data_IF_081906147812
#
_entry.id   IF_081906147812
#
_cell.length_a   1.000
_cell.length_b   1.000
_cell.length_c   1.000
_cell.angle_alpha   90.00
_cell.angle_beta   90.00
_cell.angle_gamma   90.00
#
_symmetry.space_group_name_H-M   'P 1'
#
loop_
_entity.id
_entity.type
_entity.pdbx_description
1 polymer ?
#
# COMPACT_ATOMS: atom_id res chain seq x y z
N UNK A 1 11.93 -24.57 -27.85
CA UNK A 1 12.94 -23.61 -28.23
C UNK A 1 12.47 -22.95 -26.62
N UNK A 2 13.44 -22.31 -26.39
CA UNK A 2 13.36 -21.98 -24.90
C UNK A 2 12.88 -20.43 -25.20
N UNK A 3 12.00 -20.01 -24.52
CA UNK A 3 11.55 -18.64 -24.59
C UNK A 3 11.86 -17.74 -23.77
N UNK A 4 12.87 -16.89 -24.16
CA UNK A 4 13.82 -16.11 -23.86
C UNK A 4 13.03 -15.34 -22.80
N UNK A 5 12.52 -15.03 -21.68
CA UNK A 5 11.69 -14.04 -20.78
C UNK A 5 12.79 -13.09 -20.32
N UNK A 6 12.95 -11.61 -21.07
CA UNK A 6 13.88 -10.89 -20.59
C UNK A 6 12.61 -10.08 -19.80
N UNK A 7 12.57 -9.46 -18.88
CA UNK A 7 11.29 -8.72 -17.87
C UNK A 7 12.25 -7.11 -18.82
N UNK A 8 11.28 -6.49 -19.35
CA UNK A 8 11.88 -5.21 -19.88
C UNK A 8 11.30 -4.31 -18.94
N UNK A 9 9.97 -4.55 -18.46
CA UNK A 9 9.27 -3.08 -17.45
C UNK A 9 8.76 -4.16 -16.44
N UNK A 10 9.08 -3.58 -14.88
CA UNK A 10 8.39 -4.16 -13.65
C UNK A 10 8.09 -3.00 -12.98
N UNK A 11 6.61 -2.72 -12.39
CA UNK A 11 5.85 -1.93 -11.73
C UNK A 11 5.43 -2.51 -10.48
N UNK A 12 6.17 -1.30 -9.62
CA UNK A 12 4.81 -1.76 -7.98
C UNK A 12 3.58 -1.59 -8.32
N UNK A 13 2.79 -1.29 -7.45
CA UNK A 13 1.26 -1.24 -7.59
C UNK A 13 0.77 0.09 -6.98
N UNK A 14 0.98 -0.07 -5.69
CA UNK A 14 0.65 1.14 -4.66
C UNK A 14 1.70 2.15 -4.40
N UNK A 15 0.66 3.24 -4.67
CA UNK A 15 1.73 4.83 -4.88
C UNK A 15 2.45 4.69 -6.34
N UNK A 16 2.63 3.55 -7.21
CA UNK A 16 3.45 3.43 -8.16
C UNK A 16 2.16 3.90 -9.33
N UNK A 17 1.51 2.59 -9.38
CA UNK A 17 0.27 2.63 -10.82
C UNK A 17 -1.01 2.90 -10.73
N UNK A 18 -1.67 2.93 -9.09
CA UNK A 18 -3.12 3.14 -8.37
C UNK A 18 -2.78 4.42 -7.03
N UNK A 19 -3.74 5.18 -6.93
CA UNK A 19 -3.76 5.67 -5.56
C UNK A 19 -4.77 5.25 -4.88
N UNK A 20 -4.90 4.37 -4.28
CA UNK A 20 -5.34 3.83 -2.91
C UNK A 20 -5.04 4.08 -1.78
N UNK A 21 -4.58 5.15 -1.54
CA UNK A 21 -4.42 5.22 -0.29
C UNK A 21 -5.45 5.70 1.09
N UNK A 22 -6.65 6.26 0.55
CA UNK A 22 -7.86 5.72 1.35
C UNK A 22 -8.32 4.51 1.74
N UNK A 23 -8.33 3.47 0.83
CA UNK A 23 -8.28 1.61 1.53
C UNK A 23 -7.81 1.78 2.37
N UNK A 24 -6.22 2.13 2.62
CA UNK A 24 -4.86 1.53 2.88
C UNK A 24 -5.53 2.38 4.66
N UNK A 25 -5.37 3.69 4.16
CA UNK A 25 -5.87 4.61 5.79
C UNK A 25 -7.27 3.63 6.44
N UNK A 26 -8.12 3.37 5.83
CA UNK A 26 -9.47 3.13 6.20
C UNK A 26 -9.00 1.72 6.98
N UNK A 27 -8.66 0.54 6.19
CA UNK A 27 -8.16 -0.87 6.41
C UNK A 27 -7.56 -0.88 8.03
N UNK A 28 -5.87 0.17 8.18
CA UNK A 28 -5.21 0.41 9.58
C UNK A 28 -6.29 0.53 10.44
N UNK A 29 -7.23 1.69 10.22
CA UNK A 29 -8.11 2.37 11.06
C UNK A 29 -9.14 1.05 11.31
N UNK A 30 -9.55 0.53 10.58
CA UNK A 30 -10.61 -0.66 11.57
C UNK A 30 -9.81 -1.63 12.21
N UNK A 31 -8.61 -2.10 11.74
CA UNK A 31 -8.00 -3.25 12.84
C UNK A 31 -7.59 -2.42 13.93
N UNK A 32 -6.91 -1.14 14.23
CA UNK A 32 -6.70 -0.28 15.18
C UNK A 32 -8.00 -0.52 16.17
N UNK A 33 -9.01 0.04 15.98
CA UNK A 33 -10.75 0.00 16.56
C UNK A 33 -10.57 -1.18 16.60
N UNK A 34 -10.72 -2.26 16.21
CA UNK A 34 -11.19 -3.80 16.17
C UNK A 34 -9.92 -4.60 17.56
N UNK A 35 -8.84 -4.21 17.65
CA UNK A 35 -8.07 -4.19 18.59
C UNK A 35 -8.22 -3.35 19.82
N UNK A 36 -9.31 -2.18 19.79
CA UNK A 36 -9.29 -1.61 21.12
C UNK A 36 -8.03 -0.55 21.14
N UNK A 37 -7.46 0.02 19.84
CA UNK A 37 -6.48 0.92 20.21
C UNK A 37 -6.82 2.54 19.33
N UNK A 38 -6.24 3.22 19.85
CA UNK A 38 -6.51 4.42 19.58
C UNK A 38 -6.64 4.49 17.73
N UNK A 39 -7.40 5.65 17.10
CA UNK A 39 -7.36 5.86 15.77
C UNK A 39 -5.42 6.23 15.21
N UNK A 40 -5.05 6.01 13.96
CA UNK A 40 -4.00 6.49 13.75
C UNK A 40 -4.04 7.93 12.99
N UNK A 41 -3.25 9.06 12.84
CA UNK A 41 -3.61 9.99 12.10
C UNK A 41 -3.33 9.39 10.35
N UNK A 42 -4.21 10.19 9.52
CA UNK A 42 -3.68 9.82 7.95
C UNK A 42 -2.38 9.76 7.56
N UNK A 43 -1.92 11.20 7.91
CA UNK A 43 -0.66 11.47 7.56
C UNK A 43 0.44 10.61 8.28
N UNK A 44 0.59 9.93 9.08
CA UNK A 44 1.33 8.79 9.80
C UNK A 44 1.21 7.37 9.48
N UNK A 45 -0.49 6.79 8.94
CA UNK A 45 -0.60 5.96 8.21
C UNK A 45 0.12 5.67 6.46
N UNK A 46 -0.02 7.60 6.36
CA UNK A 46 1.00 7.58 4.68
C UNK A 46 2.43 7.15 4.96
N UNK A 47 2.76 7.63 5.55
CA UNK A 47 4.63 7.39 5.94
C UNK A 47 4.58 6.43 6.22
N UNK A 48 3.62 5.68 6.43
CA UNK A 48 4.21 4.20 6.40
C UNK A 48 3.84 3.07 5.38
N UNK A 49 2.96 4.00 4.41
CA UNK A 49 2.70 3.05 3.38
C UNK A 49 4.16 3.30 2.65
N UNK A 50 4.44 1.92 1.81
CA UNK A 50 5.79 2.02 0.88
C UNK A 50 6.07 2.66 -0.45
N UNK A 51 7.14 3.60 -0.69
CA UNK A 51 7.45 4.46 -0.91
C UNK A 51 8.29 3.51 -2.74
N UNK A 52 7.55 3.56 -3.45
CA UNK A 52 8.39 2.83 -4.95
C UNK A 52 9.78 3.11 -4.95
#
# INVERSE_FOLDING_TARGET
MKINKKIVLSFDLDNTLINNRKGIVNSFNYALKKFKFPKMERITILKMIGTP
#
